data_IF_861714532845
#
_entry.id   IF_861714532845
#
_cell.length_a   1.000
_cell.length_b   1.000
_cell.length_c   1.000
_cell.angle_alpha   90.00
_cell.angle_beta   90.00
_cell.angle_gamma   90.00
#
_symmetry.space_group_name_H-M   'P 1'
#
loop_
_entity.id
_entity.type
_entity.pdbx_description
1 polymer ?
#
# COMPACT_ATOMS: atom_id res chain seq x y z
N UNK A 1 -24.08 -1.33 -2.90
CA UNK A 1 -22.57 -1.87 -3.24
C UNK A 1 -21.60 -0.95 -4.06
N UNK A 2 -20.77 -0.36 -3.56
CA UNK A 2 -19.82 0.50 -3.41
C UNK A 2 -18.55 -0.51 -3.99
N UNK A 3 -17.63 -0.63 -5.26
CA UNK A 3 -17.08 -1.36 -5.56
C UNK A 3 -16.07 -0.20 -5.15
N UNK A 4 -15.29 -0.87 -3.88
CA UNK A 4 -13.67 -0.44 -3.56
C UNK A 4 -13.00 -0.75 -4.40
N UNK A 5 -12.28 0.24 -5.08
CA UNK A 5 -11.18 0.77 -6.30
C UNK A 5 -9.88 0.23 -5.30
N UNK A 6 -9.69 -0.23 -5.22
CA UNK A 6 -8.09 -0.19 -4.57
C UNK A 6 -7.03 0.82 -5.50
N UNK A 7 -6.34 1.83 -5.35
CA UNK A 7 -5.95 2.07 -6.80
C UNK A 7 -4.22 2.29 -5.70
N UNK A 8 -3.34 1.16 -5.75
CA UNK A 8 -1.73 1.37 -5.70
C UNK A 8 -1.09 1.30 -6.69
N UNK A 9 -0.08 1.71 -6.29
CA UNK A 9 1.44 2.00 -7.14
C UNK A 9 2.61 0.98 -6.22
N UNK A 10 3.33 -0.08 -7.33
CA UNK A 10 4.22 -0.77 -6.68
C UNK A 10 5.63 -0.41 -7.47
N UNK A 11 6.88 0.13 -6.18
CA UNK A 11 7.94 0.19 -6.54
C UNK A 11 8.93 -0.60 -6.27
N UNK A 12 9.63 -1.27 -7.16
CA UNK A 12 10.22 -2.62 -6.95
C UNK A 12 11.64 -1.80 -6.99
N UNK A 13 12.79 -2.26 -6.83
CA UNK A 13 14.39 -1.53 -7.01
C UNK A 13 15.49 -3.16 -7.22
N UNK A 14 14.98 -4.07 -6.02
CA UNK A 14 15.88 -5.31 -6.42
C UNK A 14 14.23 -6.63 -6.16
N UNK A 15 14.46 -7.69 -6.33
CA UNK A 15 13.67 -8.77 -5.38
C UNK A 15 13.16 -8.93 -4.19
N UNK A 16 14.35 -8.27 -3.33
CA UNK A 16 13.65 -8.34 -2.18
C UNK A 16 13.60 -6.96 -1.52
N UNK A 17 13.85 -6.00 -2.37
CA UNK A 17 13.41 -4.20 -1.76
C UNK A 17 12.07 -3.60 -2.19
N UNK A 18 11.20 -4.16 -2.29
CA UNK A 18 9.92 -3.19 -2.52
C UNK A 18 9.28 -2.39 -1.42
N UNK A 19 8.54 -1.39 -1.98
CA UNK A 19 7.34 -0.95 -1.49
C UNK A 19 6.38 -0.91 -2.53
N UNK A 20 4.90 -0.67 -1.28
CA UNK A 20 3.44 -0.61 -1.95
C UNK A 20 3.04 0.44 -1.41
N UNK A 21 2.09 1.42 -2.26
CA UNK A 21 1.73 2.84 -1.91
C UNK A 21 0.10 2.88 -2.41
N UNK A 22 -0.52 3.04 -2.07
CA UNK A 22 -1.95 3.03 -2.55
C UNK A 22 -2.96 3.52 -1.86
N UNK A 23 -4.23 3.90 -1.88
CA UNK A 23 -5.45 3.81 -1.49
C UNK A 23 -6.31 2.35 -1.33
N UNK A 24 -5.76 1.96 -0.03
CA UNK A 24 -6.78 0.30 -0.42
C UNK A 24 -8.48 0.68 0.15
N UNK A 25 -8.52 1.61 1.24
CA UNK A 25 -9.70 1.74 1.34
C UNK A 25 -10.27 0.88 2.36
N UNK A 26 -9.46 0.15 3.07
CA UNK A 26 -9.15 -1.05 3.96
C UNK A 26 -9.22 0.23 5.41
N UNK A 27 -10.20 0.01 6.44
CA UNK A 27 -9.96 0.31 8.07
C UNK A 27 -9.83 -1.28 8.51
N UNK A 28 -8.88 -0.69 9.42
CA UNK A 28 -8.82 -1.43 10.68
C UNK A 28 -7.69 -0.89 11.76
N UNK A 29 -8.60 -1.36 13.36
CA UNK A 29 -7.49 -0.76 14.44
C UNK A 29 -5.69 -0.47 14.41
N UNK A 30 -5.39 -1.66 13.37
CA UNK A 30 -3.63 -2.33 13.19
C UNK A 30 -3.02 -1.05 12.06
N UNK A 31 -3.53 -0.12 11.89
CA UNK A 31 -2.80 0.62 10.92
C UNK A 31 -3.62 2.18 11.73
N UNK A 32 -4.76 2.06 12.61
CA UNK A 32 -5.24 3.30 13.33
C UNK A 32 -6.69 3.48 12.91
N UNK A 33 -7.30 2.61 12.45
CA UNK A 33 -8.67 3.06 11.70
C UNK A 33 -9.64 2.37 12.84
N UNK A 34 -10.94 3.38 13.04
CA UNK A 34 -11.68 2.71 14.61
C UNK A 34 -12.66 1.27 14.41
N UNK A 35 -12.40 0.98 12.80
CA UNK A 35 -13.24 -0.37 12.93
C UNK A 35 -12.73 -1.25 12.13
N UNK A 36 -12.72 -2.52 11.90
CA UNK A 36 -12.46 -3.57 11.38
C UNK A 36 -13.50 -4.45 10.35
N UNK A 37 -13.45 -4.90 9.00
CA UNK A 37 -14.54 -5.13 8.21
C UNK A 37 -13.61 -6.55 7.98
N UNK A 38 -14.59 -7.49 7.63
CA UNK A 38 -13.70 -8.90 7.20
C UNK A 38 -12.68 -8.91 6.42
N UNK A 39 -12.48 -7.87 5.29
CA UNK A 39 -11.66 -8.14 4.18
C UNK A 39 -10.33 -6.88 4.65
N UNK A 40 -10.39 -6.49 5.77
CA UNK A 40 -9.55 -5.55 6.65
C UNK A 40 -8.78 -6.47 7.46
N UNK A 41 -9.61 -7.65 7.82
CA UNK A 41 -8.94 -9.06 8.84
C UNK A 41 -8.02 -9.31 7.69
N UNK A 42 -8.55 -10.18 6.72
CA UNK A 42 -8.22 -10.65 6.07
C UNK A 42 -6.42 -10.43 5.40
N UNK A 43 -6.97 -9.03 4.96
CA UNK A 43 -5.49 -8.06 4.71
C UNK A 43 -4.74 -8.38 5.58
N UNK A 44 -5.15 -7.65 7.24
CA UNK A 44 -4.20 -8.37 7.89
C UNK A 44 -3.45 -9.67 8.27
N UNK A 45 -4.38 -10.71 7.97
CA UNK A 45 -3.94 -11.83 8.07
C UNK A 45 -2.72 -11.95 6.70
N UNK A 46 -2.93 -11.80 5.86
CA UNK A 46 -1.95 -12.04 4.72
C UNK A 46 -0.73 -11.30 4.61
N UNK A 47 -0.84 -9.76 5.81
CA UNK A 47 0.27 -9.68 5.81
C UNK A 47 1.27 -9.90 6.86
N UNK A 48 1.00 -10.62 8.38
CA UNK A 48 1.05 -11.26 8.76
C UNK A 48 2.23 -12.41 8.32
N UNK A 49 1.36 -13.04 7.22
CA UNK A 49 2.00 -14.31 6.41
C UNK A 49 3.32 -13.83 6.03
N UNK A 50 3.38 -12.05 5.16
CA UNK A 50 3.83 -12.18 3.87
C UNK A 50 5.45 -11.50 4.77
N UNK A 51 6.32 -11.15 3.86
CA UNK A 51 7.77 -10.36 3.95
C UNK A 51 7.43 -8.98 3.83
N UNK A 52 6.07 -8.58 4.10
CA UNK A 52 5.83 -7.15 4.58
C UNK A 52 5.49 -6.40 5.67
N UNK A 53 5.81 -5.32 6.00
CA UNK A 53 5.35 -4.50 7.32
C UNK A 53 5.05 -3.32 6.45
N UNK A 54 3.89 -3.00 7.56
CA UNK A 54 3.17 -1.38 6.86
C UNK A 54 4.12 -0.30 7.86
N UNK A 55 3.94 0.36 7.08
CA UNK A 55 4.59 1.64 7.37
C UNK A 55 4.00 2.96 8.33
N UNK A 56 2.87 2.56 8.37
CA UNK A 56 2.18 3.99 8.25
C UNK A 56 2.01 3.56 10.29
N UNK A 57 1.84 5.04 10.84
CA UNK A 57 1.48 5.31 11.84
C UNK A 57 -0.25 5.39 11.87
N UNK A 58 -0.85 5.63 13.01
CA UNK A 58 -2.34 5.94 13.17
C UNK A 58 -2.51 7.49 12.57
N UNK A 59 -1.88 8.38 12.22
CA UNK A 59 -1.88 9.72 11.51
C UNK A 59 -2.92 9.29 10.04
N UNK A 60 -4.05 10.29 10.05
CA UNK A 60 -5.14 10.22 9.45
C UNK A 60 -4.29 10.40 7.82
N UNK A 61 -4.81 9.73 6.53
CA UNK A 61 -4.58 9.73 5.61
C UNK A 61 -5.48 10.39 4.43
N UNK A 62 -6.49 10.09 4.91
CA UNK A 62 -7.97 10.81 4.27
C UNK A 62 -8.55 11.71 5.13
N UNK A 63 -8.96 13.04 5.33
CA UNK A 63 -9.80 14.17 5.91
C UNK A 63 -10.91 14.54 4.75
N UNK A 64 -12.42 13.71 5.11
CA UNK A 64 -13.51 14.29 4.02
C UNK A 64 -13.87 15.85 4.71
N UNK A 65 -14.77 16.29 3.42
CA UNK A 65 -15.38 17.59 3.88
C UNK A 65 -15.86 17.82 4.61
N UNK A 66 -16.08 16.74 5.49
CA UNK A 66 -17.03 16.77 6.88
C UNK A 66 -16.22 16.52 8.11
N UNK A 67 -15.22 16.65 7.95
CA UNK A 67 -13.90 16.68 8.66
C UNK A 67 -14.13 15.22 9.68
N UNK A 68 -14.07 14.49 8.28
CA UNK A 68 -13.79 13.03 9.04
C UNK A 68 -12.52 12.30 8.68
N UNK A 69 -11.93 11.81 9.47
CA UNK A 69 -10.85 11.40 9.14
C UNK A 69 -10.72 9.78 9.22
N UNK A 70 -9.41 9.45 8.30
CA UNK A 70 -9.75 7.82 8.09
C UNK A 70 -7.81 7.33 7.57
N UNK A 71 -7.23 6.14 7.92
CA UNK A 71 -6.04 6.29 7.41
C UNK A 71 -6.71 5.29 6.85
N UNK A 72 -6.56 5.41 5.25
CA UNK A 72 -6.77 4.37 4.16
C UNK A 72 -5.97 4.16 3.56
N UNK A 73 -4.61 5.06 3.03
CA UNK A 73 -4.01 5.29 2.13
C UNK A 73 -2.79 4.38 2.57
N UNK A 74 -2.26 3.43 2.55
CA UNK A 74 -1.36 2.29 2.76
C UNK A 74 -0.31 2.33 2.19
N UNK A 75 1.07 1.93 3.41
CA UNK A 75 2.67 2.02 2.59
C UNK A 75 2.91 0.81 3.13
N UNK A 76 4.13 0.04 2.26
CA UNK A 76 3.90 -1.20 2.66
C UNK A 76 5.75 -1.61 2.42
N UNK A 77 6.25 -1.71 3.48
CA UNK A 77 7.87 -2.32 2.57
C UNK A 77 8.05 -3.69 2.68
N UNK A 78 8.96 -4.05 2.14
CA UNK A 78 9.66 -5.31 2.17
C UNK A 78 10.65 -5.15 3.76
N UNK A 79 10.42 -6.51 4.72
CA UNK A 79 11.03 -6.28 5.99
C UNK A 79 12.36 -5.63 5.94
N UNK A 80 13.38 -6.27 5.23
CA UNK A 80 14.67 -5.55 4.50
C UNK A 80 14.78 -4.34 4.56
N UNK A 81 13.99 -3.36 4.18
CA UNK A 81 13.89 -1.97 4.30
C UNK A 81 13.20 -1.43 5.45
N UNK A 82 13.00 -2.40 6.25
CA UNK A 82 12.61 -1.25 7.93
C UNK A 82 13.36 -0.39 8.52
N UNK A 83 14.60 -0.48 8.57
CA UNK A 83 15.54 -0.05 9.08
C UNK A 83 16.25 0.96 8.38
N UNK A 84 15.84 1.11 7.16
CA UNK A 84 16.32 2.02 6.10
C UNK A 84 15.11 3.57 5.65
N UNK A 85 14.14 3.39 5.88
CA UNK A 85 13.02 3.73 5.79
C UNK A 85 12.51 4.71 6.78
N UNK A 86 12.06 6.01 6.19
CA UNK A 86 11.30 7.41 7.14
C UNK A 86 9.90 7.53 5.98
N UNK A 87 8.93 7.20 6.98
CA UNK A 87 7.58 7.37 6.61
C UNK A 87 6.79 8.42 7.79
N UNK A 88 5.84 9.34 6.69
CA UNK A 88 4.95 10.21 7.86
C UNK A 88 3.95 10.69 6.64
N UNK A 89 2.90 11.19 7.12
CA UNK A 89 1.84 12.26 6.55
C UNK A 89 2.35 13.35 6.63
N UNK A 90 2.08 14.13 5.65
CA UNK A 90 2.15 15.63 4.93
C UNK A 90 1.23 16.66 5.93
N UNK A 91 1.04 17.27 6.28
CA UNK A 91 0.25 18.45 6.79
C UNK A 91 -0.37 18.80 5.98
N UNK A 92 0.04 19.48 4.61
CA UNK A 92 0.08 19.28 2.99
C UNK A 92 -0.85 18.73 2.33
N UNK A 93 -2.64 18.89 2.00
CA UNK A 93 -3.14 18.58 1.35
C UNK A 93 -3.31 19.10 0.15
N UNK A 94 -2.91 19.55 -0.39
CA UNK A 94 -2.67 19.88 -1.91
C UNK A 94 -3.94 20.10 -2.80
N UNK A 95 -5.04 20.94 -1.90
CA UNK A 95 -6.86 20.88 -2.41
C UNK A 95 -7.07 19.62 -2.53
N UNK A 96 -6.27 18.58 -2.18
CA UNK A 96 -7.29 17.38 -2.20
C UNK A 96 -7.64 16.89 -0.83
N UNK A 97 -8.97 15.46 -0.62
CA UNK A 97 -9.00 14.96 0.54
C UNK A 97 -8.19 13.82 1.40
N UNK A 98 -7.46 13.47 0.33
CA UNK A 98 -5.70 12.68 0.61
C UNK A 98 -5.11 13.60 1.40
N UNK A 99 -4.55 12.90 2.43
CA UNK A 99 -2.90 13.48 2.72
C UNK A 99 -1.92 12.90 2.09
N UNK A 100 -0.83 13.30 1.41
CA UNK A 100 0.40 12.62 0.58
C UNK A 100 1.23 12.04 1.95
N UNK A 101 1.09 10.54 1.84
CA UNK A 101 2.44 10.00 2.27
C UNK A 101 3.93 10.34 1.83
N UNK A 102 4.52 11.07 2.36
CA UNK A 102 6.08 11.39 2.12
C UNK A 102 6.89 9.49 2.67
N UNK A 103 7.77 9.18 1.86
CA UNK A 103 8.50 8.02 1.95
C UNK A 103 10.15 8.56 1.73
N UNK A 104 11.24 8.67 3.04
CA UNK A 104 12.22 8.69 2.62
C UNK A 104 12.84 7.28 2.57
N UNK A 105 14.13 7.30 1.45
CA UNK A 105 14.72 5.63 1.82
C UNK A 105 16.19 6.26 1.55
N UNK A 106 17.51 6.36 2.52
CA UNK A 106 18.67 6.41 2.31
C UNK A 106 19.44 5.92 0.92
N UNK A 107 19.05 5.05 0.59
CA UNK A 107 19.49 3.95 -0.72
C UNK A 107 19.00 4.74 -2.61
N UNK A 108 17.67 5.66 -2.28
CA UNK A 108 16.98 5.78 -2.99
C UNK A 108 17.35 6.84 -4.61
N UNK A 109 18.56 7.38 -4.00
CA UNK A 109 19.12 8.47 -4.95
C UNK A 109 20.08 7.64 -6.07
N UNK A 110 20.65 6.31 -5.61
CA UNK A 110 20.99 5.02 -6.55
C UNK A 110 19.89 3.98 -7.45
N UNK A 111 18.94 4.05 -6.91
CA UNK A 111 17.86 3.79 -6.75
C UNK A 111 16.98 3.95 -8.11
N UNK A 112 16.99 5.27 -8.67
CA UNK A 112 16.24 6.14 -9.70
C UNK A 112 16.50 5.49 -10.79
N UNK A 113 17.67 4.54 -11.24
CA UNK A 113 17.57 3.86 -12.44
C UNK A 113 17.42 2.82 -12.58
N UNK A 114 16.82 2.38 -11.43
CA UNK A 114 15.69 0.67 -11.66
C UNK A 114 14.28 0.83 -11.27
N UNK A 115 13.77 1.73 -10.71
CA UNK A 115 12.76 2.45 -10.48
C UNK A 115 11.47 1.87 -11.81
N UNK A 116 10.87 0.25 -11.36
CA UNK A 116 10.25 0.49 -12.25
C UNK A 116 8.79 0.62 -11.19
N UNK A 117 7.64 1.32 -11.76
CA UNK A 117 6.53 2.04 -11.29
C UNK A 117 5.51 1.45 -11.85
N UNK A 118 4.93 0.38 -11.64
CA UNK A 118 3.24 -0.20 -11.62
C UNK A 118 2.05 0.38 -11.39
N UNK A 119 1.38 0.80 -12.09
CA UNK A 119 0.25 1.45 -12.42
C UNK A 119 -0.64 0.29 -12.31
N UNK A 120 -1.64 0.35 -11.08
CA UNK A 120 -2.85 -0.55 -11.23
C UNK A 120 -3.81 0.34 -11.67
N UNK A 121 -4.43 -0.50 -13.15
CA UNK A 121 -5.58 0.48 -13.23
C UNK A 121 -6.62 -0.95 -12.86
N UNK A 122 -7.68 0.21 -12.21
CA UNK A 122 -8.81 -0.10 -12.27
C UNK A 122 -9.57 -1.23 -12.83
N UNK A 123 -9.31 -2.77 -12.61
CA UNK A 123 -9.78 -3.80 -13.35
C UNK A 123 -9.65 -5.13 -12.11
N UNK A 124 -10.56 -4.59 -11.08
CA UNK A 124 -10.67 -5.26 -10.20
C UNK A 124 -12.10 -6.13 -9.51
N UNK A 125 -13.09 -7.04 -10.21
CA UNK A 125 -13.64 -7.48 -9.70
C UNK A 125 -13.04 -8.63 -8.33
N UNK A 126 -12.01 -8.99 -8.05
CA UNK A 126 -11.09 -10.04 -7.78
C UNK A 126 -9.71 -9.83 -6.90
N UNK A 127 -9.62 -8.02 -5.71
CA UNK A 127 -8.76 -7.74 -6.19
C UNK A 127 -8.00 -9.15 -4.49
N UNK A 128 -8.86 -9.58 -4.22
CA UNK A 128 -9.29 -10.29 -2.76
C UNK A 128 -8.04 -11.79 -3.31
N UNK A 129 -8.67 -12.60 -4.43
CA UNK A 129 -7.82 -13.38 -4.83
C UNK A 129 -6.65 -13.43 -5.63
N UNK A 130 -6.13 -12.13 -5.59
CA UNK A 130 -4.69 -11.68 -6.20
C UNK A 130 -3.42 -11.97 -4.77
N UNK A 131 -4.34 -11.17 -3.77
CA UNK A 131 -3.38 -11.05 -2.53
C UNK A 131 -3.15 -12.03 -2.19
N UNK A 132 -4.08 -13.07 -1.63
CA UNK A 132 -3.92 -14.46 -1.22
C UNK A 132 -3.16 -15.73 -2.36
N UNK A 133 -3.08 -15.05 -3.44
CA UNK A 133 -2.18 -15.88 -3.96
C UNK A 133 -0.86 -15.99 -4.25
N UNK A 134 -0.22 -15.16 -3.50
CA UNK A 134 0.89 -14.92 -3.51
C UNK A 134 1.60 -14.55 -2.19
N UNK A 135 2.36 -15.75 -1.59
CA UNK A 135 2.86 -15.61 -0.42
C UNK A 135 4.28 -14.82 -0.59
N UNK A 136 4.97 -14.50 -2.31
CA UNK A 136 5.56 -13.59 -2.17
C UNK A 136 5.74 -13.02 -3.36
N UNK A 137 5.19 -12.13 -3.40
CA UNK A 137 4.85 -11.25 -4.58
C UNK A 137 6.00 -10.10 -5.42
N UNK A 138 6.59 -11.40 -5.84
CA UNK A 138 7.75 -10.75 -6.88
C UNK A 138 7.04 -9.96 -7.70
N UNK A 139 7.27 -8.88 -8.53
CA UNK A 139 6.63 -8.20 -9.26
C UNK A 139 6.99 -9.32 -10.86
N UNK A 140 7.50 -10.02 -10.78
CA UNK A 140 7.68 -11.03 -11.80
C UNK A 140 6.28 -11.49 -11.71
N UNK A 141 5.92 -11.98 -10.81
CA UNK A 141 4.64 -12.96 -10.72
C UNK A 141 3.48 -12.03 -10.42
N UNK A 142 3.55 -11.00 -10.34
CA UNK A 142 2.74 -10.06 -10.20
C UNK A 142 2.52 -9.82 -11.76
N UNK A 143 3.51 -9.32 -12.71
CA UNK A 143 3.59 -9.00 -13.88
C UNK A 143 3.01 -10.06 -14.80
N UNK A 144 3.23 -11.72 -14.28
CA UNK A 144 3.47 -12.49 -15.43
C UNK A 144 1.86 -13.08 -15.57
N UNK A 145 1.22 -13.54 -13.87
CA UNK A 145 -0.37 -13.14 -13.95
C UNK A 145 -1.38 -12.72 -14.30
N UNK A 146 -1.10 -10.83 -14.67
CA UNK A 146 -1.46 -9.93 -15.72
C UNK A 146 -1.58 -10.54 -17.70
N UNK A 147 -0.66 -11.12 -18.18
CA UNK A 147 -0.59 -11.81 -19.22
C UNK A 147 -1.19 -12.56 -19.32
N UNK A 148 -1.73 -13.47 -18.31
CA UNK A 148 -2.52 -15.23 -18.83
C UNK A 148 -4.02 -14.45 -18.61
N UNK A 149 -4.26 -13.12 -17.85
CA UNK A 149 -5.78 -12.70 -18.16
C UNK A 149 -5.97 -11.44 -19.28
#
# INVERSE_FOLDING_TARGET
MDLISIRFKIFQYSKNANFYFGDFNLHHPFWGGKTSTPKSEEFLDWLNQSHFSILNTSTPTHITHNFTSSVIDLTLCSAALLNEVYCYVSDCTFESDHLPIVVSWSKLTNATKYLKTIYWNPILRDSNNFLQSIADPTVEIVTEKFRTL
#
